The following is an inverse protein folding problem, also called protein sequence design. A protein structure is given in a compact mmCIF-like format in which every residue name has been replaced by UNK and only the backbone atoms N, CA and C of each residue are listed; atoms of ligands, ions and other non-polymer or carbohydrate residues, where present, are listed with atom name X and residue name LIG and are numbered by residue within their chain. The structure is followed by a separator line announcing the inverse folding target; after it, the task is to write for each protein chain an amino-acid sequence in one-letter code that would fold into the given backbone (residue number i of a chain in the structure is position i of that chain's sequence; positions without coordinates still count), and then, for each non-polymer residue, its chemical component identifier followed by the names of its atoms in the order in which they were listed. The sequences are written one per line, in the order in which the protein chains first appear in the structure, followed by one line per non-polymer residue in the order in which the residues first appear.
data_IF_523111820309
#
_entry.id   IF_523111820309
#
_cell.length_a   1.000
_cell.length_b   1.000
_cell.length_c   1.000
_cell.angle_alpha   90.00
_cell.angle_beta   90.00
_cell.angle_gamma   90.00
#
_symmetry.space_group_name_H-M   'P 1'
#
loop_
_entity.id
_entity.type
_entity.pdbx_description
1 polymer ?
#
# COMPACT_ATOMS: atom_id res chain seq x y z
N UNK A 1 -3.32 3.68 15.78
CA UNK A 1 -3.43 3.03 14.53
C UNK A 1 -1.77 2.16 14.14
N UNK A 2 -1.73 0.54 13.93
CA UNK A 2 -0.47 0.76 13.42
C UNK A 2 -0.07 0.95 11.87
N UNK A 3 1.46 0.99 11.71
CA UNK A 3 2.02 1.35 10.18
C UNK A 3 1.54 0.43 9.59
N UNK A 4 1.10 -0.75 9.58
CA UNK A 4 0.84 -2.00 8.39
C UNK A 4 -0.37 -1.74 8.16
N UNK A 5 -1.27 -1.55 9.26
CA UNK A 5 -2.99 -1.15 9.24
C UNK A 5 -2.91 -0.19 8.49
N UNK A 6 -2.55 1.09 8.53
CA UNK A 6 -2.42 2.13 7.49
C UNK A 6 -2.15 2.22 6.32
N UNK A 7 -0.70 1.17 6.01
CA UNK A 7 -0.52 1.24 4.67
C UNK A 7 -1.89 0.25 3.75
N UNK A 8 -1.82 -0.74 4.71
CA UNK A 8 -3.12 -1.60 4.21
C UNK A 8 -4.66 -0.90 3.82
N UNK A 9 -4.94 0.29 4.74
CA UNK A 9 -5.91 0.86 4.37
C UNK A 9 -5.87 1.79 3.20
N UNK A 10 -4.84 2.51 3.17
CA UNK A 10 -4.25 3.50 2.06
C UNK A 10 -3.82 2.69 0.90
N UNK A 11 -3.73 1.55 0.69
CA UNK A 11 -3.52 1.09 -0.28
C UNK A 11 -5.29 0.38 -0.99
N UNK A 12 -6.40 0.16 -0.20
CA UNK A 12 -7.37 -0.04 -0.55
C UNK A 12 -8.18 1.17 -0.34
N UNK A 13 -8.12 1.99 -0.55
CA UNK A 13 -8.62 3.17 -0.74
C UNK A 13 -8.28 3.92 -2.22
N UNK A 14 -7.12 3.85 -2.06
CA UNK A 14 -6.07 4.18 -3.12
C UNK A 14 -6.79 3.28 -4.97
N UNK A 15 -7.26 1.69 -4.30
CA UNK A 15 -7.49 0.73 -5.25
C UNK A 15 -8.97 1.26 -5.52
N UNK A 16 -9.71 1.32 -4.85
CA UNK A 16 -11.00 2.27 -5.39
C UNK A 16 -11.21 3.71 -5.81
N UNK A 17 -10.36 4.90 -5.00
CA UNK A 17 -10.31 5.60 -6.03
C UNK A 17 -10.35 5.57 -7.21
N UNK A 18 -9.06 4.47 -7.50
CA UNK A 18 -8.69 4.59 -9.05
C UNK A 18 -9.37 3.39 -9.96
N UNK A 19 -10.32 2.52 -9.62
CA UNK A 19 -11.22 1.66 -9.88
C UNK A 19 -10.05 0.75 -10.55
N UNK A 20 -9.22 0.15 -9.36
CA UNK A 20 -8.52 -0.70 -10.08
C UNK A 20 -8.61 -2.00 -9.29
N UNK A 21 -8.29 -3.26 -9.92
CA UNK A 21 -8.62 -4.55 -9.49
C UNK A 21 -7.11 -4.97 -8.73
N UNK A 22 -7.03 -5.95 -8.04
CA UNK A 22 -5.71 -6.77 -7.65
C UNK A 22 -4.89 -6.75 -8.86
N UNK A 23 -5.54 -7.43 -9.80
CA UNK A 23 -5.32 -7.89 -10.89
C UNK A 23 -4.65 -6.61 -11.99
N UNK A 24 -5.36 -6.08 -12.09
CA UNK A 24 -4.90 -4.78 -12.96
C UNK A 24 -3.27 -4.33 -12.30
N UNK A 25 -3.32 -3.77 -10.44
CA UNK A 25 -2.76 -3.40 -10.10
C UNK A 25 -1.28 -4.38 -10.11
N UNK A 26 -1.75 -5.40 -10.00
CA UNK A 26 -0.41 -6.56 -10.20
C UNK A 26 0.26 -6.42 -12.24
N UNK A 27 -0.92 -6.05 -12.58
CA UNK A 27 -0.10 -6.00 -14.19
C UNK A 27 0.55 -4.46 -14.42
N UNK A 28 0.06 -3.43 -13.48
CA UNK A 28 0.75 -1.94 -13.50
C UNK A 28 1.76 -2.40 -13.23
N UNK A 29 2.11 -2.77 -11.85
CA UNK A 29 2.96 -3.14 -10.87
C UNK A 29 4.45 -3.58 -10.92
N UNK A 30 3.81 -4.54 -11.87
CA UNK A 30 4.74 -5.94 -12.06
C UNK A 30 5.58 -6.27 -10.80
N UNK A 31 4.07 -6.35 -9.67
CA UNK A 31 4.15 -7.23 -8.33
C UNK A 31 3.12 -8.14 -8.40
N UNK A 32 3.37 -9.36 -7.70
CA UNK A 32 2.71 -10.75 -8.17
C UNK A 32 1.35 -10.82 -7.42
N UNK A 33 0.39 -10.51 -7.81
CA UNK A 33 -1.18 -10.60 -6.95
C UNK A 33 -0.69 -11.32 -6.01
N UNK A 34 -0.58 -12.42 -5.55
CA UNK A 34 -0.28 -12.93 -4.02
C UNK A 34 0.40 -11.84 -3.43
N UNK A 35 1.56 -10.88 -3.39
CA UNK A 35 1.99 -10.30 -3.15
C UNK A 35 1.22 -9.52 -2.41
N UNK A 36 0.52 -8.72 -3.45
CA UNK A 36 -0.66 -7.29 -2.88
C UNK A 36 -1.50 -7.95 -1.99
N UNK A 37 -2.20 -9.13 -2.77
CA UNK A 37 -3.21 -9.94 -1.38
C UNK A 37 -2.75 -10.04 0.11
N UNK A 38 -1.37 -10.48 0.21
CA UNK A 38 -0.88 -10.66 1.27
C UNK A 38 -0.73 -9.23 2.38
N UNK A 39 -0.87 -8.26 1.40
CA UNK A 39 -0.31 -7.03 2.04
C UNK A 39 -2.20 -6.84 2.06
N UNK A 40 -3.09 -6.53 1.61
CA UNK A 40 -4.36 -6.18 1.75
C UNK A 40 -5.12 -7.29 3.11
N UNK A 41 -4.60 -8.66 3.07
CA UNK A 41 -5.07 -8.98 3.94
C UNK A 41 -4.32 -9.56 5.61
N UNK A 42 -3.54 -8.50 5.61
CA UNK A 42 -3.22 -8.88 6.91
C UNK A 42 -1.78 -9.46 6.73
N UNK A 43 -1.58 -10.45 5.79
CA UNK A 43 -0.54 -11.57 6.11
C UNK A 43 0.81 -11.02 6.00
N UNK A 44 1.18 -9.99 5.13
CA UNK A 44 2.44 -9.03 5.62
C UNK A 44 2.43 -7.89 5.98
N UNK A 45 3.57 -7.34 7.22
CA UNK A 45 3.18 -6.78 8.05
C UNK A 45 4.41 -5.57 7.91
N UNK A 46 5.22 -5.84 6.99
CA UNK A 46 6.01 -5.05 6.54
C UNK A 46 6.59 -5.24 5.20
N UNK A 47 5.99 -4.81 4.00
CA UNK A 47 5.84 -4.97 2.87
C UNK A 47 7.28 -4.19 2.24
N UNK A 48 8.28 -4.26 1.70
CA UNK A 48 9.43 -3.38 1.53
C UNK A 48 9.23 -2.48 0.86
N UNK A 49 10.56 -1.38 0.89
CA UNK A 49 9.66 -0.19 0.34
C UNK A 49 9.65 -0.15 -1.13
N UNK A 50 10.52 -0.80 -1.49
CA UNK A 50 10.71 -1.01 -3.16
C UNK A 50 9.04 -1.28 -3.90
N UNK A 51 8.76 -2.41 -3.61
CA UNK A 51 7.37 -3.15 -3.55
C UNK A 51 6.75 -1.98 -3.28
N UNK A 52 6.26 -1.17 -2.30
CA UNK A 52 5.57 0.07 -2.06
C UNK A 52 5.86 0.99 -3.72
N UNK A 53 6.96 1.22 -3.98
CA UNK A 53 7.40 1.94 -5.07
C UNK A 53 6.83 1.72 -6.57
N UNK A 54 6.74 0.41 -6.66
CA UNK A 54 6.61 -0.14 -7.54
C UNK A 54 5.18 -0.23 -7.74
N UNK A 55 4.23 -0.79 -6.64
CA UNK A 55 2.85 -0.36 -6.29
C UNK A 55 2.26 1.23 -7.03
N UNK A 56 3.00 2.22 -6.40
CA UNK A 56 2.90 3.18 -6.71
C UNK A 56 2.82 3.70 -7.75
N UNK A 57 4.21 3.12 -8.61
CA UNK A 57 4.62 3.79 -9.75
C UNK A 57 3.20 3.00 -10.97
N UNK A 58 2.40 1.60 -10.41
CA UNK A 58 1.28 1.15 -11.28
C UNK A 58 0.10 2.08 -10.75
N UNK A 59 0.06 2.59 -9.63
CA UNK A 59 -1.01 3.62 -9.32
C UNK A 59 -1.01 4.48 -10.14
N UNK A 60 0.25 5.74 -10.67
CA UNK A 60 0.53 6.61 -11.16
C UNK A 60 0.90 8.06 -9.95
N UNK A 61 1.06 7.63 -8.93
CA UNK A 61 1.32 8.05 -7.59
C UNK A 61 3.24 8.06 -7.19
N UNK A 62 3.11 8.90 -6.38
CA UNK A 62 4.55 8.79 -5.83
C UNK A 62 4.60 8.19 -4.46
N UNK A 63 5.78 8.28 -3.75
CA UNK A 63 5.86 7.36 -2.37
C UNK A 63 5.50 8.84 -1.44
N UNK A 64 5.87 10.06 -1.42
CA UNK A 64 4.93 10.79 -1.06
C UNK A 64 3.82 11.23 -1.12
N UNK A 65 2.97 10.83 -2.25
CA UNK A 65 1.91 10.71 -2.22
C UNK A 65 0.90 9.99 -1.20
N UNK A 66 1.36 8.61 -1.26
CA UNK A 66 1.15 7.94 -1.12
C UNK A 66 0.88 7.93 0.58
N UNK A 67 1.72 8.16 1.14
CA UNK A 67 2.09 8.51 2.79
C UNK A 67 1.42 10.08 3.27
N UNK A 68 0.65 10.81 1.50
CA UNK A 68 0.22 11.93 2.08
C UNK A 68 -1.38 12.03 3.05
N UNK A 69 -1.12 11.11 4.03
CA UNK A 69 -2.78 11.29 4.54
C UNK A 69 -2.43 11.35 6.15
N UNK A 70 -3.64 12.08 6.71
CA UNK A 70 -3.23 12.39 8.34
C UNK A 70 -2.90 11.37 9.07
N UNK A 71 -3.42 10.22 8.52
CA UNK A 71 -3.42 8.86 9.41
C UNK A 71 -2.27 8.43 9.95
N UNK A 72 -0.85 9.00 8.34
CA UNK A 72 0.23 8.71 8.85
C UNK A 72 1.09 9.04 9.64
N UNK A 73 0.36 10.08 10.19
CA UNK A 73 0.87 11.35 11.09
C UNK A 73 0.62 10.91 12.25
N UNK A 74 -0.10 9.99 12.74
CA UNK A 74 -0.40 9.84 14.41
C UNK A 74 -0.82 8.20 14.69
N UNK A 75 0.38 7.77 13.89
CA UNK A 75 0.62 6.41 13.96
C UNK A 75 1.29 5.75 15.32
N UNK A 76 1.00 4.60 15.92
CA UNK A 76 1.62 4.11 16.89
C UNK A 76 2.81 4.37 16.86
N UNK A 77 4.06 3.94 17.60
CA UNK A 77 5.41 4.21 18.15
C UNK A 77 5.31 2.69 17.91
N UNK A 78 6.61 2.61 17.12
CA UNK A 78 7.23 0.86 16.21
C UNK A 78 8.01 1.00 17.67
N UNK A 79 8.56 2.14 17.94
CA UNK A 79 9.56 1.46 19.25
C UNK A 79 9.16 1.56 20.37
N UNK A 80 9.61 0.56 21.07
CA UNK A 80 9.27 0.27 22.59
C UNK A 80 10.39 0.56 23.57
#
# INVERSE_FOLDING_TARGET
MKTYTAVRERLLCLLEEKRMSVHQLAIESAVPPSTIKNILYGKSKNPGIVTLKMLCDGMGITLTEFFQTDTFRTLEQEIK
#
